data_IF_679686021457
#
_entry.id   IF_679686021457
#
_cell.length_a   1.000
_cell.length_b   1.000
_cell.length_c   1.000
_cell.angle_alpha   90.00
_cell.angle_beta   90.00
_cell.angle_gamma   90.00
#
_symmetry.space_group_name_H-M   'P 1'
#
loop_
_entity.id
_entity.type
_entity.pdbx_description
1 polymer ?
#
# COMPACT_ATOMS: atom_id res chain seq x y z
N UNK A 1 24.79 -7.77 -11.38
CA UNK A 1 24.82 -6.86 -9.94
C UNK A 1 25.74 -6.50 -8.72
N UNK A 2 26.94 -5.99 -8.22
CA UNK A 2 27.16 -5.87 -6.91
C UNK A 2 26.39 -4.78 -5.78
N UNK A 3 25.60 -4.73 -4.96
CA UNK A 3 24.61 -3.91 -4.25
C UNK A 3 25.00 -4.05 -2.67
N UNK A 4 25.16 -2.97 -2.55
CA UNK A 4 25.15 -3.18 -0.48
C UNK A 4 24.53 -3.87 0.00
N UNK A 5 24.82 -4.39 1.14
CA UNK A 5 24.48 -5.97 1.66
C UNK A 5 23.51 -5.16 3.57
N UNK A 6 22.29 -5.18 3.00
CA UNK A 6 21.45 -4.49 4.08
C UNK A 6 20.52 -6.20 4.71
N UNK A 7 20.10 -5.82 5.98
CA UNK A 7 19.33 -6.78 6.83
C UNK A 7 18.15 -7.29 6.33
N UNK A 8 17.46 -7.03 4.72
CA UNK A 8 16.26 -7.42 4.43
C UNK A 8 15.67 -6.46 4.18
N UNK A 9 14.45 -6.82 3.69
CA UNK A 9 13.26 -5.92 3.11
C UNK A 9 12.27 -5.16 4.00
N UNK A 10 11.71 -4.20 3.94
CA UNK A 10 10.67 -3.11 4.81
C UNK A 10 9.61 -4.62 5.39
N UNK A 11 8.90 -5.85 4.44
CA UNK A 11 8.53 -6.34 4.47
C UNK A 11 8.86 -6.97 5.55
N UNK A 12 9.96 -7.63 5.61
CA UNK A 12 10.72 -8.88 6.47
C UNK A 12 11.00 -7.62 7.48
N UNK A 13 11.30 -6.40 7.42
CA UNK A 13 11.37 -5.67 9.26
C UNK A 13 10.14 -5.85 9.83
N UNK A 14 9.18 -5.65 9.30
CA UNK A 14 8.09 -5.41 9.92
C UNK A 14 7.04 -6.75 10.56
N UNK A 15 7.23 -7.63 9.69
CA UNK A 15 7.31 -8.83 10.39
C UNK A 15 8.05 -9.21 11.77
N UNK A 16 9.26 -9.54 11.87
CA UNK A 16 10.31 -9.38 13.13
C UNK A 16 10.15 -8.21 14.31
N UNK A 17 9.63 -7.04 13.97
CA UNK A 17 10.36 -6.11 14.60
C UNK A 17 8.97 -4.95 15.31
N UNK A 18 7.41 -5.28 14.27
CA UNK A 18 6.25 -4.54 14.47
C UNK A 18 5.53 -3.50 15.97
N UNK A 19 5.96 -5.08 16.55
CA UNK A 19 5.71 -4.48 17.98
C UNK A 19 6.41 -3.39 18.78
N UNK A 20 7.82 -3.40 18.40
CA UNK A 20 8.33 -2.46 18.55
C UNK A 20 8.28 -1.26 18.10
N UNK A 21 7.89 -1.18 17.09
CA UNK A 21 8.27 0.28 16.50
C UNK A 21 6.97 1.38 17.07
N UNK A 22 7.73 2.65 17.21
CA UNK A 22 7.18 3.49 17.61
C UNK A 22 6.64 4.24 15.91
N UNK A 23 5.52 5.13 16.27
CA UNK A 23 5.03 6.24 15.58
C UNK A 23 6.53 7.20 14.82
N UNK A 24 7.21 7.65 15.63
CA UNK A 24 8.48 8.49 14.76
C UNK A 24 9.41 7.77 14.06
N UNK A 25 9.66 6.59 14.65
CA UNK A 25 9.98 5.19 13.63
C UNK A 25 9.47 4.80 12.35
N UNK A 26 8.39 5.21 12.32
CA UNK A 26 7.03 4.55 11.20
C UNK A 26 6.86 6.12 10.02
N UNK A 27 7.47 7.43 11.07
CA UNK A 27 6.93 8.15 9.94
C UNK A 27 8.61 8.79 9.34
N UNK A 28 9.48 8.56 9.96
CA UNK A 28 10.79 8.36 9.66
C UNK A 28 11.07 7.67 8.36
N UNK A 29 10.43 6.21 8.76
CA UNK A 29 10.41 5.66 7.31
C UNK A 29 9.46 5.68 5.78
N UNK A 30 8.06 6.41 6.79
CA UNK A 30 7.37 6.59 5.16
C UNK A 30 8.25 7.90 4.43
N UNK A 31 8.64 8.87 5.45
CA UNK A 31 9.56 10.27 4.89
C UNK A 31 10.47 9.46 4.14
N UNK A 32 11.36 8.80 4.46
CA UNK A 32 12.39 8.48 3.40
C UNK A 32 11.72 7.41 2.48
N UNK A 33 10.51 7.27 2.13
CA UNK A 33 10.27 6.30 0.96
C UNK A 33 9.85 7.41 0.18
N UNK A 34 9.12 7.85 0.60
CA UNK A 34 8.61 9.12 0.11
C UNK A 34 9.35 10.50 -0.69
N UNK A 35 10.06 10.63 -0.25
CA UNK A 35 12.05 11.22 -0.53
C UNK A 35 12.35 10.65 -1.91
N UNK A 36 12.55 9.00 -1.27
CA UNK A 36 13.22 7.97 -2.24
C UNK A 36 12.68 8.08 -3.72
N UNK A 37 11.06 7.87 -3.52
CA UNK A 37 9.92 7.83 -4.79
C UNK A 37 9.87 9.04 -5.26
N UNK A 38 10.00 10.30 -4.66
CA UNK A 38 10.20 11.83 -5.37
C UNK A 38 11.17 12.05 -5.81
N UNK A 39 12.58 11.21 -5.54
CA UNK A 39 14.13 11.70 -6.52
C UNK A 39 13.60 10.80 -7.61
N UNK A 40 13.38 9.40 -7.85
CA UNK A 40 12.73 8.96 -9.02
C UNK A 40 11.53 9.20 -10.14
N UNK A 41 11.04 10.09 -9.70
CA UNK A 41 9.75 10.71 -10.09
C UNK A 41 10.17 11.89 -11.12
N UNK A 42 11.11 12.79 -10.17
CA UNK A 42 11.64 13.87 -10.44
C UNK A 42 13.08 13.43 -11.65
N UNK A 43 13.30 12.32 -11.79
CA UNK A 43 14.16 12.03 -12.87
C UNK A 43 13.62 11.58 -14.28
N UNK A 44 11.74 11.57 -13.94
CA UNK A 44 11.41 11.44 -15.45
C UNK A 44 10.81 9.98 -15.10
N UNK A 45 11.15 9.12 -14.25
CA UNK A 45 11.12 8.16 -13.92
C UNK A 45 9.54 7.23 -13.40
N UNK A 46 9.40 5.88 -13.37
CA UNK A 46 8.37 5.41 -13.12
C UNK A 46 8.71 3.79 -12.57
N UNK A 47 8.69 3.65 -10.71
CA UNK A 47 9.35 2.44 -10.21
C UNK A 47 8.55 1.05 -10.98
N UNK A 48 7.12 0.86 -11.56
CA UNK A 48 6.58 -0.02 -12.39
C UNK A 48 6.14 -1.27 -10.81
N UNK A 49 6.87 -1.69 -10.34
CA UNK A 49 7.06 -2.52 -9.22
C UNK A 49 7.13 -2.35 -7.67
N UNK A 50 6.19 -0.98 -7.41
CA UNK A 50 6.39 -0.53 -6.38
C UNK A 50 5.41 -1.36 -4.75
N UNK A 51 6.37 -1.90 -4.15
CA UNK A 51 6.10 -2.43 -2.74
C UNK A 51 7.21 -2.97 -1.87
N UNK A 52 6.39 -2.94 -0.50
CA UNK A 52 7.25 -3.84 0.64
C UNK A 52 8.47 -4.49 0.26
N UNK A 53 8.46 -5.42 -0.51
CA UNK A 53 9.68 -6.64 -0.76
C UNK A 53 10.61 -5.49 -1.75
N UNK A 54 10.58 -4.59 -2.59
CA UNK A 54 11.20 -3.84 -3.28
C UNK A 54 11.75 -2.63 -2.80
N UNK A 55 11.52 -2.69 -1.17
CA UNK A 55 12.29 -1.21 -0.07
C UNK A 55 13.10 -2.12 0.74
N UNK A 56 14.59 -1.78 1.10
CA UNK A 56 15.48 -2.11 1.98
C UNK A 56 15.50 -1.24 3.03
N UNK A 57 14.97 -1.40 4.45
CA UNK A 57 14.82 -0.70 5.38
C UNK A 57 14.99 -1.42 6.25
N UNK A 58 15.78 -0.58 7.53
CA UNK A 58 16.18 -1.28 8.74
C UNK A 58 15.48 0.20 10.15
N UNK A 59 14.70 0.59 9.77
CA UNK A 59 13.82 1.35 10.61
C UNK A 59 14.56 2.13 11.74
N UNK A 60 15.89 2.13 10.87
CA UNK A 60 17.11 3.29 12.09
C UNK A 60 17.53 4.20 11.08
N UNK A 61 16.94 4.98 10.33
CA UNK A 61 16.90 6.13 8.94
C UNK A 61 17.73 5.34 7.98
N UNK A 62 17.63 4.37 7.42
CA UNK A 62 18.40 3.84 6.13
C UNK A 62 16.74 3.31 5.75
N UNK A 63 16.73 3.71 4.30
CA UNK A 63 15.77 3.07 3.68
C UNK A 63 16.59 3.45 2.01
N UNK A 64 16.03 2.41 1.52
CA UNK A 64 16.52 2.68 0.06
C UNK A 64 15.13 1.63 -1.04
N UNK A 65 14.69 2.20 -1.91
CA UNK A 65 13.77 1.75 -3.11
C UNK A 65 14.78 1.10 -3.98
N UNK A 66 14.54 -0.06 -4.09
CA UNK A 66 15.56 -1.19 -5.16
C UNK A 66 14.39 -1.83 -6.38
N UNK A 67 15.06 -2.68 -7.03
CA UNK A 67 14.50 -3.39 -8.01
C UNK A 67 14.88 -2.33 -9.34
N UNK A 68 15.06 -1.47 -9.63
CA UNK A 68 14.80 -0.60 -10.98
C UNK A 68 15.01 -1.32 -12.18
N UNK A 69 14.90 -2.60 -12.17
CA UNK A 69 15.05 -3.08 -13.62
C UNK A 69 13.99 -3.33 -14.31
N UNK A 70 12.79 -2.81 -13.61
CA UNK A 70 11.55 -2.80 -14.97
C UNK A 70 10.88 -1.29 -14.92
N UNK A 71 12.09 -0.13 -14.12
CA UNK A 71 11.60 1.58 -14.41
C UNK A 71 11.70 1.73 -15.82
N UNK A 72 10.71 2.98 -16.10
CA UNK A 72 10.57 2.92 -17.57
C UNK A 72 10.28 4.75 -17.07
N UNK A 73 10.91 5.22 -18.59
CA UNK A 73 10.53 6.93 -18.47
C UNK A 73 9.42 7.34 -18.82
N UNK A 74 8.64 8.17 -18.09
CA UNK A 74 7.26 8.61 -17.54
C UNK A 74 6.85 9.04 -19.32
N UNK A 75 7.78 9.42 -19.46
CA UNK A 75 7.29 9.98 -21.62
C UNK A 75 7.30 9.11 -22.51
N UNK A 76 7.71 7.95 -22.63
CA UNK A 76 7.41 7.10 -23.65
C UNK A 76 6.17 6.37 -23.36
N UNK A 77 5.58 6.39 -24.46
CA UNK A 77 3.88 5.33 -24.44
C UNK A 77 4.89 4.33 -25.05
N UNK A 78 4.68 3.17 -24.22
CA UNK A 78 4.76 1.89 -24.71
C UNK A 78 4.02 1.55 -25.98
N UNK A 79 4.08 0.80 -27.00
CA UNK A 79 3.49 0.40 -28.37
C UNK A 79 2.21 0.52 -27.96
N UNK A 80 0.85 0.91 -28.50
CA UNK A 80 -0.62 0.43 -28.14
C UNK A 80 -0.37 -0.99 -28.58
N UNK A 81 0.23 -1.95 -28.38
CA UNK A 81 -0.25 -3.26 -28.53
C UNK A 81 -1.35 -4.04 -27.51
N UNK A 82 -2.49 -4.59 -28.13
CA UNK A 82 -3.88 -4.95 -27.74
C UNK A 82 -3.13 -5.96 -26.54
N UNK A 83 -2.19 -6.72 -26.19
CA UNK A 83 -1.68 -7.90 -25.34
C UNK A 83 -0.41 -7.29 -24.26
N UNK A 84 -0.92 -5.95 -23.48
CA UNK A 84 0.15 -5.37 -22.65
C UNK A 84 -0.20 -6.16 -21.37
N UNK A 85 0.95 -6.78 -20.72
CA UNK A 85 0.82 -7.79 -19.91
C UNK A 85 1.32 -6.70 -18.65
N UNK A 86 0.64 -6.93 -17.81
CA UNK A 86 0.69 -6.18 -16.06
C UNK A 86 1.33 -6.96 -15.51
N UNK A 87 2.83 -6.41 -14.36
CA UNK A 87 3.45 -7.16 -13.77
C UNK A 87 3.84 -6.51 -12.65
N UNK A 88 3.15 -7.21 -11.35
CA UNK A 88 3.82 -6.93 -9.96
C UNK A 88 2.62 -7.40 -9.18
N UNK A 89 2.90 -7.02 -7.83
CA UNK A 89 1.91 -7.64 -6.73
C UNK A 89 0.33 -7.30 -6.24
N UNK A 90 -0.50 -7.82 -6.83
CA UNK A 90 -1.83 -7.26 -6.91
C UNK A 90 -2.61 -6.57 -6.01
N UNK A 91 -2.35 -6.39 -4.65
CA UNK A 91 -2.39 -5.35 -3.65
C UNK A 91 -1.95 -4.19 -3.89
N UNK A 92 -0.30 -4.19 -4.86
CA UNK A 92 -0.18 -2.72 -4.96
C UNK A 92 0.03 -2.40 -6.35
N UNK A 93 -0.85 -3.19 -7.53
CA UNK A 93 -1.02 -2.25 -8.33
C UNK A 93 -2.38 -1.61 -8.56
N UNK A 94 -2.06 -0.16 -8.93
CA UNK A 94 -3.82 0.73 -9.13
C UNK A 94 -4.71 0.07 -9.71
N UNK A 95 -5.89 0.37 -9.72
CA UNK A 95 -7.38 -0.15 -10.09
C UNK A 95 -6.70 -0.24 -11.47
N UNK A 96 -6.59 1.49 -12.40
CA UNK A 96 -6.77 1.62 -13.84
C UNK A 96 -5.34 0.90 -14.76
N UNK A 97 -4.04 0.50 -13.35
CA UNK A 97 -3.56 -0.72 -14.26
C UNK A 97 -3.81 -2.26 -14.46
N UNK A 98 -4.49 -2.23 -13.27
CA UNK A 98 -5.02 -3.89 -13.25
C UNK A 98 -5.85 -3.83 -14.59
N UNK A 99 -6.75 -2.64 -15.20
CA UNK A 99 -7.50 -2.52 -16.24
C UNK A 99 -6.89 -2.58 -17.55
N UNK A 100 -5.50 -2.52 -17.70
CA UNK A 100 -4.30 -2.40 -18.72
C UNK A 100 -4.14 -1.25 -19.08
N UNK A 101 -4.41 -0.02 -18.15
CA UNK A 101 -3.78 1.92 -18.35
C UNK A 101 -2.31 1.18 -18.46
N UNK A 102 -1.39 2.35 -18.66
CA UNK A 102 0.08 2.42 -19.00
C UNK A 102 -0.01 2.01 -17.06
N UNK A 103 1.04 1.35 -16.76
CA UNK A 103 2.14 2.68 -15.01
C UNK A 103 2.03 4.18 -15.44
N UNK A 104 1.97 4.59 -14.39
CA UNK A 104 2.14 5.97 -14.25
C UNK A 104 2.98 6.50 -12.90
N UNK A 105 3.26 7.49 -12.90
CA UNK A 105 3.87 7.82 -11.59
C UNK A 105 2.30 8.22 -10.61
N UNK A 106 1.38 8.17 -10.75
CA UNK A 106 0.54 8.75 -10.18
C UNK A 106 -0.11 6.86 -9.54
N UNK A 107 0.59 6.07 -10.63
CA UNK A 107 0.46 4.67 -10.29
C UNK A 107 1.50 4.45 -8.76
N UNK A 108 2.56 4.43 -9.40
CA UNK A 108 3.28 4.55 -8.13
C UNK A 108 3.26 5.06 -6.51
N UNK A 109 2.36 6.06 -6.42
CA UNK A 109 1.12 6.76 -5.92
C UNK A 109 0.59 5.66 -4.97
N UNK A 110 -0.28 5.06 -5.65
CA UNK A 110 -0.99 3.94 -5.00
C UNK A 110 -0.10 3.30 -4.39
N UNK A 111 0.63 2.81 -4.72
CA UNK A 111 1.95 1.98 -4.28
C UNK A 111 2.22 1.65 -2.87
N UNK A 112 2.51 3.48 -2.84
CA UNK A 112 2.96 4.28 -1.82
C UNK A 112 2.20 4.21 -0.39
N UNK A 113 0.43 4.08 -0.82
CA UNK A 113 -0.73 4.59 -0.42
C UNK A 113 -0.52 3.41 0.38
N UNK A 114 -0.19 1.91 0.08
CA UNK A 114 -0.15 0.56 0.20
C UNK A 114 0.63 -0.05 1.12
N UNK A 115 2.08 0.70 1.01
CA UNK A 115 3.25 0.27 1.54
C UNK A 115 2.99 1.08 2.99
N UNK A 116 2.92 2.42 2.98
CA UNK A 116 1.99 3.29 4.15
C UNK A 116 0.81 2.83 5.22
N UNK A 117 0.08 2.49 4.50
CA UNK A 117 -0.65 1.30 5.42
C UNK A 117 -0.31 -0.14 6.29
N UNK A 118 0.59 -0.63 5.32
CA UNK A 118 0.85 -1.62 5.93
C UNK A 118 2.37 -1.20 6.95
N UNK A 119 2.81 0.15 6.42
CA UNK A 119 3.94 0.57 7.96
C UNK A 119 2.88 0.77 9.16
N UNK A 120 1.36 1.07 9.08
CA UNK A 120 0.97 1.47 10.05
C UNK A 120 0.75 0.48 11.06
N UNK A 121 0.26 -0.35 10.29
CA UNK A 121 -0.80 -1.63 10.79
C UNK A 121 0.22 -2.69 11.02
N UNK A 122 1.37 -3.24 10.21
CA UNK A 122 2.54 -3.99 10.44
C UNK A 122 1.80 -5.30 9.33
N UNK A 123 0.77 -5.29 8.79
CA UNK A 123 -1.12 -6.37 8.13
C UNK A 123 -0.23 -6.18 6.75
N UNK A 124 -0.36 -7.63 6.24
CA UNK A 124 0.00 -7.55 4.69
C UNK A 124 -1.46 -7.23 4.10
N UNK A 125 -1.69 -6.11 3.27
CA UNK A 125 -3.10 -5.74 2.76
C UNK A 125 -3.72 -7.45 1.81
N UNK A 126 -4.66 -7.40 2.64
CA UNK A 126 -5.64 -8.74 1.68
C UNK A 126 -4.72 -9.90 1.91
N UNK A 127 -4.28 -10.28 3.25
CA UNK A 127 -3.60 -11.49 3.54
C UNK A 127 -4.24 -12.64 4.06
N UNK A 128 -6.34 -12.89 4.05
CA UNK A 128 -6.91 -13.17 4.42
C UNK A 128 -7.83 -13.64 2.98
N UNK A 129 -7.47 -13.14 1.78
CA UNK A 129 -8.15 -13.11 0.97
C UNK A 129 -7.15 -13.79 -0.55
N UNK A 130 -7.96 -14.99 -1.48
CA UNK A 130 -6.86 -15.12 -2.40
C UNK A 130 -6.80 -13.82 -3.42
N UNK A 131 -5.76 -14.28 -4.00
CA UNK A 131 -5.29 -12.99 -4.95
C UNK A 131 -5.17 -13.42 -6.10
N UNK A 132 -6.90 -12.89 -6.13
CA UNK A 132 -7.34 -13.65 -7.82
C UNK A 132 -7.99 -12.29 -8.70
N UNK A 133 -8.69 -13.09 -9.77
CA UNK A 133 -9.64 -11.77 -10.36
C UNK A 133 -10.74 -10.96 -9.43
N UNK A 134 -11.16 -11.98 -8.74
CA UNK A 134 -12.11 -11.55 -7.65
C UNK A 134 -12.06 -10.51 -6.45
N UNK A 135 -10.68 -10.52 -5.96
CA UNK A 135 -10.01 -9.53 -5.70
C UNK A 135 -9.49 -8.35 -6.41
N UNK A 136 -9.55 -8.48 -7.79
CA UNK A 136 -9.14 -7.12 -8.58
C UNK A 136 -10.12 -6.33 -8.98
N UNK A 137 -11.40 -7.46 -8.82
CA UNK A 137 -12.96 -6.49 -9.44
C UNK A 137 -13.18 -5.68 -8.17
N UNK A 138 -13.21 -6.38 -6.82
CA UNK A 138 -13.42 -5.65 -5.46
C UNK A 138 -12.15 -4.48 -5.21
N UNK A 139 -11.16 -4.53 -5.76
CA UNK A 139 -9.51 -3.40 -6.16
C UNK A 139 -11.09 -2.57 -6.50
N UNK A 140 -11.47 -2.55 -7.58
CA UNK A 140 -11.59 -1.37 -8.42
C UNK A 140 -12.80 -1.31 -7.76
N UNK A 141 -13.62 -1.74 -7.17
CA UNK A 141 -15.01 -1.20 -6.59
C UNK A 141 -14.80 -0.50 -5.46
N UNK A 142 -13.24 0.01 -5.20
CA UNK A 142 -13.24 0.70 -4.22
C UNK A 142 -13.09 -0.15 -2.83
N UNK A 143 -12.68 -1.25 -2.73
CA UNK A 143 -12.20 -2.28 -1.45
C UNK A 143 -11.21 -1.40 -0.98
N UNK A 144 -10.95 -1.48 0.52
CA UNK A 144 -9.83 -0.72 1.07
C UNK A 144 -10.37 -1.36 2.29
N UNK A 145 -8.86 -1.79 2.75
CA UNK A 145 -9.04 -2.97 4.26
C UNK A 145 -9.70 -1.63 5.26
N UNK A 146 -10.17 -2.50 5.91
CA UNK A 146 -10.82 -2.05 7.44
C UNK A 146 -9.87 -2.73 8.41
N UNK A 147 -9.60 -2.16 9.09
CA UNK A 147 -8.67 -2.81 10.55
C UNK A 147 -9.08 -2.35 11.82
N UNK A 148 -9.20 -2.56 13.05
CA UNK A 148 -9.75 -2.71 14.20
C UNK A 148 -8.19 -1.54 14.53
N UNK A 149 -6.77 -1.69 13.93
CA UNK A 149 -5.40 -1.02 14.10
C UNK A 149 -6.04 0.43 14.03
N UNK A 150 -5.84 1.64 15.43
CA UNK A 150 -6.05 2.97 15.10
C UNK A 150 -4.97 3.62 13.99
N UNK A 151 -5.18 4.26 13.08
CA UNK A 151 -4.01 4.69 12.90
C UNK A 151 -4.51 6.29 13.11
N UNK A 152 -3.61 7.43 13.67
CA UNK A 152 -3.61 8.78 13.30
C UNK A 152 -4.10 9.05 12.08
N UNK A 153 -5.27 10.72 12.06
CA UNK A 153 -6.74 10.59 10.96
C UNK A 153 -5.63 11.50 10.01
N UNK A 154 -4.59 12.17 10.49
CA UNK A 154 -4.36 13.11 9.59
C UNK A 154 -3.02 12.28 8.50
N UNK A 155 -2.84 10.70 8.57
CA UNK A 155 -1.99 10.09 8.11
C UNK A 155 -2.91 9.26 7.17
N UNK A 156 -3.94 8.66 7.54
CA UNK A 156 -5.00 8.01 6.99
C UNK A 156 -5.48 9.06 5.64
N UNK A 157 -5.85 10.20 6.14
CA UNK A 157 -6.22 11.09 4.93
C UNK A 157 -5.05 11.22 3.67
N UNK A 158 -3.78 10.83 4.19
CA UNK A 158 -2.78 11.08 3.42
C UNK A 158 -3.05 9.48 2.11
N UNK A 159 -3.41 8.38 3.10
CA UNK A 159 -3.58 7.15 2.41
C UNK A 159 -3.97 7.27 1.63
N UNK A 160 -5.66 7.50 1.94
CA UNK A 160 -6.78 8.19 1.40
C UNK A 160 -6.62 8.68 -0.18
N UNK A 161 -5.74 9.70 0.00
CA UNK A 161 -5.58 10.07 -1.40
C UNK A 161 -4.29 9.80 -2.01
N UNK A 162 -3.51 8.49 -0.99
CA UNK A 162 -3.13 7.93 -2.21
C UNK A 162 -3.24 7.11 -3.18
N UNK A 163 -4.58 6.37 -2.57
CA UNK A 163 -5.12 4.99 -3.32
C UNK A 163 -6.47 5.85 -3.94
N UNK A 164 -6.83 6.47 -4.04
CA UNK A 164 -7.69 7.18 -4.77
C UNK A 164 -8.48 6.70 -6.06
N UNK A 165 -9.21 6.30 -6.74
CA UNK A 165 -9.85 5.84 -7.46
C UNK A 165 -9.16 6.41 -9.15
N UNK A 166 -9.12 7.87 -8.93
CA UNK A 166 -8.76 8.98 -10.13
C UNK A 166 -7.47 9.21 -9.41
N UNK A 167 -6.36 8.43 -10.74
CA UNK A 167 -5.13 8.69 -10.58
C UNK A 167 -4.41 10.52 -10.47
N UNK A 168 -5.42 11.25 -10.95
CA UNK A 168 -5.27 12.84 -10.63
C UNK A 168 -5.45 13.36 -9.40
N UNK A 169 -6.15 12.60 -8.83
CA UNK A 169 -6.56 12.92 -7.37
C UNK A 169 -5.76 12.91 -6.26
N UNK A 170 -4.96 11.50 -6.72
CA UNK A 170 -3.73 11.40 -5.88
C UNK A 170 -2.84 12.60 -5.94
N UNK A 171 -1.61 12.56 -4.57
CA UNK A 171 -0.95 14.21 -4.97
C UNK A 171 0.37 13.41 -5.44
N UNK A 172 1.07 14.54 -6.29
CA UNK A 172 2.61 14.08 -7.11
C UNK A 172 3.56 13.58 -5.90
N UNK A 173 4.98 12.82 -6.22
CA UNK A 173 5.92 12.37 -5.09
C UNK A 173 6.01 13.67 -4.28
N UNK A 174 6.31 14.99 -4.97
CA UNK A 174 6.72 16.34 -4.42
C UNK A 174 5.52 16.92 -3.08
N UNK A 175 4.51 16.86 -3.33
CA UNK A 175 3.34 16.78 -3.05
C UNK A 175 3.24 16.06 -1.72
N UNK A 176 3.13 15.08 -1.83
CA UNK A 176 3.19 13.71 -0.95
C UNK A 176 4.79 13.87 0.01
N UNK A 177 5.60 13.81 0.06
CA UNK A 177 7.07 13.70 0.21
C UNK A 177 6.89 15.45 1.17
N UNK A 178 6.42 16.42 0.75
CA UNK A 178 5.93 17.95 1.67
C UNK A 178 4.96 17.70 2.90
N UNK A 179 4.15 16.64 2.62
CA UNK A 179 3.11 16.24 3.17
C UNK A 179 3.44 15.36 4.78
N UNK A 180 4.01 14.58 4.16
CA UNK A 180 4.68 13.38 5.61
C UNK A 180 5.75 14.54 6.48
N UNK A 181 6.69 15.20 5.43
CA UNK A 181 7.41 15.51 6.45
C UNK A 181 6.80 16.52 7.29
N UNK A 182 5.98 17.65 6.88
CA UNK A 182 5.08 18.64 7.92
C UNK A 182 4.82 17.42 9.08
N UNK A 183 4.27 16.26 8.79
CA UNK A 183 3.87 15.86 10.49
C UNK A 183 5.22 15.10 10.77
N UNK A 184 6.05 15.01 10.18
CA UNK A 184 6.88 14.69 10.95
C UNK A 184 7.88 15.33 11.46
N UNK A 185 7.76 16.71 11.15
CA UNK A 185 8.33 17.98 11.63
C UNK A 185 7.56 18.30 12.94
N UNK A 186 6.51 18.26 13.12
CA UNK A 186 5.54 18.34 13.90
C UNK A 186 5.41 17.80 15.04
N UNK A 187 6.26 16.27 15.33
CA UNK A 187 6.12 15.45 16.11
C UNK A 187 7.41 15.25 16.99
N UNK A 188 8.25 15.67 16.09
CA UNK A 188 9.96 15.87 16.67
C UNK A 188 10.28 17.12 17.49
N UNK A 189 9.11 18.26 16.93
CA UNK A 189 9.41 19.40 17.57
C UNK A 189 9.12 20.01 18.88
N UNK A 190 10.16 21.10 19.44
CA UNK A 190 10.01 20.70 20.79
C UNK A 190 8.64 21.41 21.64
N UNK A 191 8.09 22.11 20.97
CA UNK A 191 6.27 22.26 21.19
C UNK A 191 5.34 21.16 20.59
N UNK A 192 5.83 19.95 20.59
CA UNK A 192 4.79 19.38 19.75
C UNK A 192 3.96 18.44 20.55
N UNK A 193 3.61 18.62 21.70
CA UNK A 193 2.61 18.74 22.33
C UNK A 193 1.09 19.92 22.35
N UNK A 194 1.50 20.22 21.41
CA UNK A 194 0.46 21.37 20.84
C UNK A 194 -0.15 20.60 19.52
N UNK A 195 0.60 20.19 18.76
CA UNK A 195 0.31 19.56 17.67
C UNK A 195 -0.70 18.35 17.64
N UNK A 196 -1.41 18.97 16.34
CA UNK A 196 -2.53 17.88 15.90
C UNK A 196 -2.34 16.47 15.87
N UNK A 197 -1.11 16.24 15.19
CA UNK A 197 -0.63 14.78 15.10
C UNK A 197 0.22 13.63 15.72
N UNK A 198 0.27 14.65 16.79
CA UNK A 198 1.15 14.37 18.26
C UNK A 198 0.24 13.48 19.13
N UNK A 199 -1.11 14.61 18.97
CA UNK A 199 -2.15 13.91 19.89
C UNK A 199 -2.91 12.61 19.03
N UNK A 200 -3.22 12.74 18.22
CA UNK A 200 -3.96 11.91 17.26
C UNK A 200 -3.04 10.37 17.28
N UNK A 201 -1.10 10.47 17.41
CA UNK A 201 -0.53 9.41 18.02
C UNK A 201 -1.00 8.79 19.35
N UNK A 202 -0.56 10.09 20.13
CA UNK A 202 -0.66 9.09 21.65
C UNK A 202 -2.04 8.47 21.47
N UNK A 203 -3.21 9.10 21.12
CA UNK A 203 -5.23 8.38 21.06
C UNK A 203 -4.76 6.97 20.26
N UNK A 204 -3.75 7.14 19.41
CA UNK A 204 -3.70 6.15 18.45
C UNK A 204 -2.83 4.81 19.79
N UNK A 205 -1.92 5.38 20.25
CA UNK A 205 -1.21 4.21 20.94
C UNK A 205 -2.14 3.58 22.11
N UNK A 206 -2.23 4.48 22.51
CA UNK A 206 -3.62 4.11 23.67
C UNK A 206 -4.84 3.25 23.18
N UNK A 207 -5.00 3.28 21.91
CA UNK A 207 -6.53 2.47 21.59
C UNK A 207 -5.72 1.29 21.13
N UNK A 208 -4.57 1.15 20.67
CA UNK A 208 -3.97 -0.03 20.04
C UNK A 208 -3.27 -0.74 21.12
N UNK A 209 -2.97 -0.22 22.43
CA UNK A 209 -2.37 -0.75 23.90
C UNK A 209 -3.52 -1.31 24.00
N UNK A 210 -4.85 -0.81 24.37
CA UNK A 210 -5.78 -1.63 25.28
C UNK A 210 -6.25 -2.75 24.33
N UNK A 211 -6.75 -2.57 22.96
CA UNK A 211 -7.04 -3.78 22.17
C UNK A 211 -5.58 -5.11 22.04
N UNK A 212 -4.40 -4.63 22.16
CA UNK A 212 -3.47 -5.60 22.46
C UNK A 212 -3.85 -6.58 23.55
N UNK A 213 -4.61 -5.99 24.54
CA UNK A 213 -4.52 -6.87 25.82
C UNK A 213 -5.63 -7.57 25.77
N UNK A 214 -6.61 -7.25 24.86
CA UNK A 214 -7.32 -8.41 24.48
C UNK A 214 -7.36 -9.91 23.91
N UNK A 215 -6.23 -10.05 23.24
CA UNK A 215 -5.58 -10.85 22.16
C UNK A 215 -4.00 -12.53 22.60
N UNK A 216 -3.57 -11.37 23.85
CA UNK A 216 -2.42 -12.26 24.03
C UNK A 216 -3.18 -13.53 25.25
N UNK A 217 -3.15 -14.69 24.45
CA UNK A 217 -3.04 -15.55 25.79
C UNK A 217 -1.61 -15.42 26.41
N UNK A 218 -0.83 -16.05 27.59
CA UNK A 218 0.03 -16.06 28.11
C UNK A 218 1.37 -16.16 27.26
N UNK A 219 2.01 -16.08 26.24
CA UNK A 219 2.73 -17.31 25.67
C UNK A 219 3.16 -16.69 24.37
N UNK A 220 3.79 -15.69 24.17
CA UNK A 220 5.13 -15.66 22.97
C UNK A 220 5.89 -14.22 23.57
N UNK A 221 6.72 -14.80 24.01
CA UNK A 221 7.74 -13.47 24.16
C UNK A 221 8.37 -12.76 22.61
N UNK A 222 7.80 -13.04 21.81
CA UNK A 222 7.99 -12.51 20.13
C UNK A 222 7.98 -11.72 19.42
N UNK A 223 8.22 -10.80 19.35
CA UNK A 223 8.15 -9.47 19.13
C UNK A 223 7.92 -9.95 17.23
N UNK A 224 7.20 -10.84 16.88
CA UNK A 224 6.87 -11.67 15.46
C UNK A 224 5.35 -11.22 15.37
N UNK A 225 4.70 -10.51 14.37
CA UNK A 225 3.58 -10.40 14.16
C UNK A 225 2.94 -12.04 13.29
N UNK A 226 2.10 -12.09 14.54
CA UNK A 226 1.70 -13.34 14.24
C UNK A 226 -0.53 -13.37 13.76
N UNK A 227 0.01 -12.93 11.94
CA UNK A 227 -1.57 -13.35 11.08
C UNK A 227 -1.39 -14.74 10.03
N UNK A 228 -2.44 -15.25 10.00
CA UNK A 228 -2.84 -15.95 9.35
C UNK A 228 -2.75 -15.85 7.43
N UNK A 229 -2.17 -15.95 6.40
CA UNK A 229 -2.16 -15.71 4.89
C UNK A 229 -2.60 -16.97 4.67
N UNK A 230 -3.62 -16.47 3.39
CA UNK A 230 -4.32 -17.49 2.74
C UNK A 230 -3.40 -18.19 1.98
N UNK A 231 -3.45 -19.36 1.42
CA UNK A 231 -3.14 -20.59 0.35
C UNK A 231 -2.89 -19.79 -0.85
N UNK A 232 -3.57 -18.97 -1.38
CA UNK A 232 -3.52 -18.48 -2.55
C UNK A 232 -3.34 -16.92 -2.15
N UNK A 233 -2.79 -16.00 -1.25
CA UNK A 233 -2.05 -14.89 -0.96
C UNK A 233 -0.57 -14.91 -1.75
N UNK A 234 -0.81 -14.16 -2.51
CA UNK A 234 1.02 -13.87 -3.67
C UNK A 234 1.24 -12.68 -2.73
N UNK A 235 2.69 -12.10 -2.79
CA UNK A 235 2.85 -10.93 -2.29
C UNK A 235 4.59 -10.61 -2.69
N UNK A 236 4.81 -11.74 -3.89
CA UNK A 236 5.55 -11.54 -5.11
C UNK A 236 5.26 -11.38 -6.55
N UNK A 237 5.82 -10.50 -6.98
CA UNK A 237 5.98 -9.68 -8.47
C UNK A 237 5.54 -11.15 -9.48
N UNK A 238 4.51 -11.00 -10.31
CA UNK A 238 4.14 -11.91 -11.13
C UNK A 238 3.33 -11.20 -12.90
N UNK A 239 3.07 -11.92 -13.40
CA UNK A 239 2.15 -11.61 -14.25
C UNK A 239 0.44 -11.76 -13.61
N UNK A 240 -0.04 -10.46 -14.03
CA UNK A 240 -1.08 -10.62 -13.76
C UNK A 240 -1.65 -10.61 -14.71
N UNK A 241 -3.34 -11.04 -15.33
CA UNK A 241 -3.90 -11.18 -16.54
C UNK A 241 -5.47 -11.11 -16.49
N UNK A 242 -5.89 -10.26 -15.87
CA UNK A 242 -7.68 -10.04 -15.70
C UNK A 242 -8.29 -9.71 -17.09
N UNK A 243 -9.30 -10.00 -16.96
CA UNK A 243 -9.95 -9.35 -18.36
C UNK A 243 -11.49 -8.78 -17.64
N UNK A 244 -11.42 -7.68 -18.63
CA UNK A 244 -13.34 -7.17 -18.36
C UNK A 244 -13.18 -6.22 -16.65
N UNK A 245 -12.36 -5.96 -16.15
CA UNK A 245 -12.55 -5.37 -15.22
C UNK A 245 -13.77 -4.08 -14.52
N UNK A 246 -14.36 -3.94 -13.85
CA UNK A 246 -15.06 -2.33 -13.75
C UNK A 246 -14.47 -1.43 -13.35
N UNK A 247 -15.05 -0.20 -13.93
CA UNK A 247 -14.43 1.08 -13.83
C UNK A 247 -13.60 1.07 -12.47
N UNK A 248 -12.61 1.62 -11.92
CA UNK A 248 -12.40 2.30 -10.86
C UNK A 248 -13.46 3.61 -9.94
N UNK A 249 -13.90 3.05 -8.66
CA UNK A 249 -14.20 3.85 -7.86
C UNK A 249 -13.84 3.73 -6.78
N UNK A 250 -13.64 5.31 -5.61
CA UNK A 250 -13.47 4.75 -4.66
C UNK A 250 -15.06 4.37 -3.43
N UNK A 251 -14.85 3.94 -2.83
CA UNK A 251 -15.84 2.95 -1.99
C UNK A 251 -16.70 4.31 -1.35
N UNK A 252 -18.02 4.14 -1.35
CA UNK A 252 -19.02 5.20 -0.70
C UNK A 252 -19.47 4.93 0.18
N UNK A 253 -19.26 6.26 1.25
CA UNK A 253 -19.18 5.93 2.82
C UNK A 253 -20.56 4.92 3.41
N UNK A 254 -21.25 5.21 2.54
CA UNK A 254 -22.36 4.36 3.14
C UNK A 254 -22.75 2.27 2.70
N UNK A 255 -21.36 2.62 2.25
CA UNK A 255 -21.51 0.81 2.12
C UNK A 255 -20.60 -0.30 2.75
N UNK A 256 -20.11 0.39 4.31
CA UNK A 256 -19.62 -0.58 5.49
C UNK A 256 -20.35 -1.81 5.66
N UNK A 257 -21.45 -2.09 5.57
CA UNK A 257 -22.05 -3.45 6.02
C UNK A 257 -22.34 -3.87 3.76
N UNK A 258 -20.95 -4.76 3.57
CA UNK A 258 -20.87 -5.73 3.13
C UNK A 258 -20.57 -7.31 3.90
N UNK A 259 -22.03 -7.53 4.83
CA UNK A 259 -22.27 -8.83 5.08
C UNK A 259 -21.98 -9.55 3.88
N UNK A 260 -22.19 -10.81 3.77
CA UNK A 260 -22.17 -12.00 3.11
C UNK A 260 -23.24 -12.40 2.07
N UNK A 261 -24.25 -11.23 1.62
CA UNK A 261 -25.47 -11.70 1.47
C UNK A 261 -25.46 -11.07 -0.06
N UNK A 262 -24.78 -10.38 -0.72
CA UNK A 262 -24.51 -9.99 -2.11
C UNK A 262 -23.80 -11.41 -3.06
N UNK A 263 -24.10 -12.52 -3.23
CA UNK A 263 -23.63 -13.37 -3.88
C UNK A 263 -24.21 -12.52 -5.37
N UNK A 264 -23.22 -11.70 -6.09
CA UNK A 264 -23.34 -11.32 -7.58
C UNK A 264 -24.24 -12.40 -8.40
N UNK A 265 -25.06 -12.03 -9.52
CA UNK A 265 -25.64 -13.31 -9.94
C UNK A 265 -24.78 -13.28 -11.41
N UNK A 266 -24.19 -13.93 -11.41
CA UNK A 266 -22.44 -14.38 -12.69
C UNK A 266 -23.17 -14.73 -13.06
N UNK A 267 -24.51 -15.44 -13.54
CA UNK A 267 -25.35 -15.65 -14.84
C UNK A 267 -25.52 -14.19 -15.78
N UNK A 268 -25.49 -13.47 -15.69
CA UNK A 268 -25.71 -12.05 -16.38
C UNK A 268 -24.18 -11.96 -17.46
N UNK A 269 -23.23 -12.56 -17.10
CA UNK A 269 -21.83 -12.03 -17.47
C UNK A 269 -21.83 -12.86 -18.60
N UNK A 270 -21.82 -12.25 -20.08
CA UNK A 270 -22.08 -13.17 -21.49
C UNK A 270 -20.50 -14.18 -21.49
N UNK A 271 -20.23 -14.50 -20.78
CA UNK A 271 -18.93 -15.79 -21.02
C UNK A 271 -19.53 -16.35 -22.32
N UNK A 272 -19.80 -16.21 -23.51
CA UNK A 272 -20.01 -17.21 -24.50
C UNK A 272 -19.90 -15.66 -25.88
N UNK A 273 -19.17 -15.18 -26.00
CA UNK A 273 -19.13 -14.71 -28.07
C UNK A 273 -17.84 -15.23 -28.21
N UNK A 274 -17.46 -16.71 -29.05
CA UNK A 274 -16.84 -16.89 -29.63
C UNK A 274 -17.74 -17.86 -30.46
N UNK A 275 -18.16 -17.29 -31.85
CA UNK A 275 -18.76 -18.09 -32.64
C UNK A 275 -17.72 -17.29 -34.10
N UNK A 276 -17.44 -18.22 -34.64
CA UNK A 276 -16.42 -18.11 -36.27
C UNK A 276 -15.05 -18.03 -35.79
#
# INVERSE_FOLDING_TARGET
>A
MVMELIDGSLRQYLNNNFISLDWEQKLVNLQGIARGLKNIHNKGLIHHDFHCGNILSNFDGYICITDLGLCQPANVKSSQNSNKKIYGVLPYVAPEVLRGKEYTQESDIYGFGIIAYEICTGLLLYHDIPHDEFLAIKICHGLRPNCDYKIPQLIIDIINQCWDADPLKRPNANELYKSIWKLYEDIISDNKVDSVIYKQVEEADETNKKSSFSVQSPISSASTLSYMTHPQAVYTSRLLNFKDLPEPINADNDDLEYSDSTRIDLTKLDINSEDK
#
